data_IF_216634562560
#
_entry.id   IF_216634562560
#
_cell.length_a   1.000
_cell.length_b   1.000
_cell.length_c   1.000
_cell.angle_alpha   90.00
_cell.angle_beta   90.00
_cell.angle_gamma   90.00
#
_symmetry.space_group_name_H-M   'P 1'
#
loop_
_entity.id
_entity.type
_entity.pdbx_description
1 polymer ?
#
# COMPACT_ATOMS: atom_id res chain seq x y z
N UNK A 1 40.58 33.23 -24.96
CA UNK A 1 40.70 32.52 -26.08
C UNK A 1 39.51 31.51 -25.75
N UNK A 2 38.17 31.90 -26.31
CA UNK A 2 37.15 31.09 -26.25
C UNK A 2 37.02 30.44 -27.88
N UNK A 3 37.08 29.08 -28.03
CA UNK A 3 36.60 28.88 -29.74
C UNK A 3 34.74 28.15 -29.46
N UNK A 4 34.38 29.16 -30.12
CA UNK A 4 33.32 28.92 -30.64
C UNK A 4 33.14 27.50 -31.50
N UNK A 5 32.44 26.29 -30.82
CA UNK A 5 32.13 25.70 -31.99
C UNK A 5 30.46 25.88 -32.43
N UNK A 6 31.18 25.38 -34.19
CA UNK A 6 29.53 25.33 -35.07
C UNK A 6 29.16 24.25 -35.36
N UNK A 7 27.98 24.22 -34.54
CA UNK A 7 27.13 23.36 -35.09
C UNK A 7 26.38 22.99 -36.04
N UNK A 8 26.52 22.72 -37.37
CA UNK A 8 25.59 22.71 -38.61
C UNK A 8 24.34 21.92 -38.71
N UNK A 9 23.50 22.30 -38.96
CA UNK A 9 21.83 21.71 -39.27
C UNK A 9 22.09 21.35 -40.50
N UNK A 10 21.87 20.22 -40.46
CA UNK A 10 21.71 19.16 -41.94
C UNK A 10 20.11 18.99 -41.78
N UNK A 11 19.74 20.03 -42.61
CA UNK A 11 17.67 19.76 -43.08
C UNK A 11 17.88 18.55 -43.68
N UNK A 12 16.85 17.54 -43.38
CA UNK A 12 16.85 16.16 -44.20
C UNK A 12 15.11 15.81 -43.61
N UNK A 13 14.89 15.74 -44.79
CA UNK A 13 13.28 16.43 -44.98
C UNK A 13 12.20 15.28 -43.85
N UNK A 14 11.22 16.08 -43.63
CA UNK A 14 10.26 15.47 -42.78
C UNK A 14 9.40 14.72 -43.71
N UNK A 15 9.24 13.19 -43.83
CA UNK A 15 8.08 12.22 -44.01
C UNK A 15 7.42 12.31 -42.98
N UNK A 16 5.94 12.88 -42.76
CA UNK A 16 4.74 13.04 -41.69
C UNK A 16 4.57 11.48 -42.10
N UNK A 17 4.83 10.52 -41.35
CA UNK A 17 4.30 8.98 -40.78
C UNK A 17 3.21 9.63 -39.58
N UNK A 18 1.97 9.40 -39.74
CA UNK A 18 0.78 9.58 -38.86
C UNK A 18 0.97 8.68 -38.28
N UNK A 19 1.84 8.64 -37.16
CA UNK A 19 2.28 7.72 -35.57
C UNK A 19 0.57 7.64 -34.93
N UNK A 20 0.27 6.53 -34.80
CA UNK A 20 -1.07 6.33 -34.01
C UNK A 20 -0.24 6.52 -33.21
N UNK A 21 -0.84 7.86 -31.73
CA UNK A 21 -0.23 7.53 -30.61
C UNK A 21 -0.78 6.39 -29.87
N UNK A 22 0.86 5.73 -29.52
CA UNK A 22 0.10 4.80 -28.65
C UNK A 22 -0.79 4.57 -27.47
N UNK A 23 -1.99 4.52 -27.91
CA UNK A 23 -3.39 4.46 -26.61
C UNK A 23 -2.18 3.97 -25.35
N UNK A 24 -1.71 4.58 -24.79
CA UNK A 24 -1.31 4.86 -23.44
C UNK A 24 -2.20 4.11 -22.67
N UNK A 25 -2.00 2.32 -23.02
CA UNK A 25 -2.91 1.68 -21.51
C UNK A 25 -2.02 2.23 -20.45
N UNK A 26 -2.55 2.80 -19.36
CA UNK A 26 -1.93 2.82 -18.05
C UNK A 26 -1.78 2.55 -17.53
N UNK A 27 -0.76 1.57 -17.71
CA UNK A 27 -0.27 0.32 -16.64
C UNK A 27 -0.68 1.26 -15.06
N UNK A 28 -1.71 1.00 -14.46
CA UNK A 28 -0.97 1.81 -13.25
C UNK A 28 -0.03 1.71 -12.23
N UNK A 29 0.20 2.06 -11.17
CA UNK A 29 1.44 2.35 -10.70
C UNK A 29 1.41 0.54 -10.01
N UNK A 30 2.91 0.42 -9.87
CA UNK A 30 3.43 -1.11 -9.47
C UNK A 30 2.66 -1.29 -7.92
N UNK A 31 2.62 -2.32 -7.82
CA UNK A 31 1.68 -2.82 -6.68
C UNK A 31 2.99 -3.07 -5.39
N UNK A 32 3.30 -2.63 -3.95
CA UNK A 32 3.80 -2.37 -2.87
C UNK A 32 4.53 -3.87 -2.59
N UNK A 33 5.69 -4.05 -3.34
CA UNK A 33 6.27 -5.48 -3.09
C UNK A 33 7.31 -5.09 -1.96
N UNK A 34 6.72 -5.51 -0.80
CA UNK A 34 8.02 -5.11 0.47
C UNK A 34 7.48 -6.47 1.21
N UNK A 35 7.87 -6.70 2.22
CA UNK A 35 8.10 -8.00 3.51
C UNK A 35 8.64 -7.27 4.77
N UNK A 36 8.57 -7.51 5.79
CA UNK A 36 8.29 -6.76 6.89
C UNK A 36 8.22 -7.52 7.76
N UNK A 37 8.45 -7.40 9.33
CA UNK A 37 8.09 -8.82 10.09
C UNK A 37 6.57 -9.25 10.68
N UNK A 38 5.42 -8.33 9.86
CA UNK A 38 4.12 -8.47 10.29
C UNK A 38 3.44 -8.22 9.27
N UNK A 39 4.40 -7.99 8.45
CA UNK A 39 3.24 -7.50 6.76
C UNK A 39 4.33 -7.53 5.12
N UNK A 40 3.24 -7.66 4.52
CA UNK A 40 3.67 -8.03 3.11
C UNK A 40 2.88 -6.78 2.73
N UNK A 41 3.67 -6.47 1.72
CA UNK A 41 3.02 -5.31 0.58
C UNK A 41 1.77 -6.27 -0.61
N UNK A 42 0.44 -5.46 -0.99
CA UNK A 42 -0.02 -6.33 -2.07
C UNK A 42 0.54 -7.12 -3.14
N UNK A 43 1.37 -6.70 -3.50
CA UNK A 43 2.25 -6.78 -4.80
C UNK A 43 2.89 -8.53 -4.54
N UNK A 44 2.77 -8.49 -3.41
CA UNK A 44 3.69 -10.26 -3.28
C UNK A 44 2.25 -11.24 -3.01
N UNK A 45 0.90 -10.66 -2.60
CA UNK A 45 -0.15 -11.14 -2.89
C UNK A 45 -0.63 -11.18 -4.17
N UNK A 46 -0.32 -10.35 -5.29
CA UNK A 46 -0.81 -10.16 -6.60
C UNK A 46 0.26 -11.07 -7.73
N UNK A 47 1.02 -12.08 -7.35
CA UNK A 47 1.60 -12.96 -7.48
C UNK A 47 0.90 -14.09 -7.95
N UNK A 48 -0.37 -14.58 -7.12
CA UNK A 48 -1.19 -15.71 -7.30
C UNK A 48 -2.23 -15.17 -7.17
N UNK A 49 -2.82 -13.73 -6.44
CA UNK A 49 -4.16 -13.60 -6.78
C UNK A 49 -5.07 -12.23 -8.04
N UNK A 50 -3.67 -12.79 -8.92
CA UNK A 50 -4.10 -11.49 -10.62
C UNK A 50 -4.00 -13.11 -11.21
N UNK A 51 -4.54 -12.24 -12.53
CA UNK A 51 -5.19 -13.04 -13.76
C UNK A 51 -5.92 -14.08 -13.03
N UNK A 52 -6.86 -14.10 -12.83
CA UNK A 52 -7.65 -15.19 -11.86
C UNK A 52 -9.05 -14.43 -13.17
N UNK A 53 -10.00 -15.58 -13.92
CA UNK A 53 -11.08 -15.80 -14.11
C UNK A 53 -11.92 -16.70 -13.87
N UNK A 54 -13.20 -15.98 -13.83
CA UNK A 54 -14.02 -17.24 -13.93
C UNK A 54 -14.65 -18.32 -15.11
N UNK A 55 -15.78 -19.18 -14.87
CA UNK A 55 -15.86 -20.26 -15.91
C UNK A 55 -16.05 -19.05 -17.57
N UNK A 56 -16.47 -18.68 -17.45
CA UNK A 56 -16.83 -17.61 -18.32
C UNK A 56 -15.39 -16.95 -19.23
N UNK A 57 -14.85 -16.93 -18.16
CA UNK A 57 -13.07 -15.96 -19.11
C UNK A 57 -13.43 -14.86 -18.21
N UNK A 58 -14.23 -14.48 -17.55
CA UNK A 58 -14.55 -12.82 -16.92
C UNK A 58 -13.45 -12.79 -15.50
N UNK A 59 -12.05 -11.52 -15.79
CA UNK A 59 -11.42 -10.89 -15.05
C UNK A 59 -11.85 -10.97 -13.19
N UNK A 60 -11.58 -11.96 -12.66
CA UNK A 60 -12.08 -11.63 -11.18
C UNK A 60 -10.78 -11.70 -10.63
N UNK A 61 -9.66 -10.97 -10.96
CA UNK A 61 -8.48 -10.82 -9.66
C UNK A 61 -8.68 -9.79 -8.80
N UNK A 62 -8.38 -10.50 -7.48
CA UNK A 62 -8.59 -9.44 -6.35
C UNK A 62 -7.44 -8.16 -6.25
N UNK A 63 -6.00 -8.38 -7.04
CA UNK A 63 -5.73 -6.64 -6.61
C UNK A 63 -6.23 -6.07 -7.53
N UNK A 64 -6.27 -6.62 -8.95
CA UNK A 64 -7.67 -5.16 -9.74
C UNK A 64 -8.60 -4.59 -9.36
N UNK A 65 -8.89 -5.62 -8.84
CA UNK A 65 -10.51 -4.51 -7.83
C UNK A 65 -9.89 -3.84 -6.54
N UNK A 66 -9.28 -4.45 -5.91
CA UNK A 66 -8.92 -3.62 -4.58
C UNK A 66 -8.12 -2.29 -5.02
N UNK A 67 -7.12 -2.37 -6.04
CA UNK A 67 -6.03 -1.47 -6.53
C UNK A 67 -7.19 0.07 -6.91
N UNK A 68 -8.16 -0.55 -7.31
CA UNK A 68 -9.30 0.53 -7.87
C UNK A 68 -10.25 1.24 -6.71
N UNK A 69 -10.11 1.03 -5.37
CA UNK A 69 -11.45 0.98 -4.69
C UNK A 69 -10.09 2.32 -3.56
N UNK A 70 -10.88 2.76 -2.55
CA UNK A 70 -10.93 3.60 -1.68
C UNK A 70 -9.13 3.07 -0.74
N UNK A 71 -9.64 2.12 -0.71
CA UNK A 71 -8.57 1.55 0.34
C UNK A 71 -7.38 1.33 0.32
N UNK A 72 -7.04 0.87 -1.00
CA UNK A 72 -5.82 0.95 -1.61
C UNK A 72 -5.31 2.18 -2.03
N UNK A 73 -6.51 3.42 -1.79
CA UNK A 73 -5.62 4.86 -2.09
C UNK A 73 -5.91 5.58 -0.85
N UNK A 74 -6.22 4.84 0.56
CA UNK A 74 -6.29 5.70 1.71
C UNK A 74 -5.22 6.58 2.38
N UNK A 75 -4.45 5.90 2.01
CA UNK A 75 -2.85 6.79 1.97
C UNK A 75 -2.42 7.97 0.99
N UNK A 76 -2.81 7.49 -0.06
CA UNK A 76 -2.58 7.80 -1.43
C UNK A 76 -3.33 9.90 -1.76
N UNK A 77 -4.23 9.55 -1.44
CA UNK A 77 -5.25 10.46 -1.30
C UNK A 77 -5.04 12.16 -1.14
N UNK A 78 -4.46 12.85 -2.16
CA UNK A 78 -3.97 14.22 -1.97
C UNK A 78 -5.14 14.99 -0.84
N UNK A 79 -5.82 14.68 -0.88
CA UNK A 79 -7.01 15.18 -0.09
C UNK A 79 -7.22 15.12 1.21
N UNK A 80 -6.76 13.33 1.66
CA UNK A 80 -5.99 12.88 2.78
C UNK A 80 -5.00 13.73 3.51
N UNK A 81 -4.00 13.35 2.95
CA UNK A 81 -2.53 14.19 3.34
C UNK A 81 -2.93 15.71 3.81
N UNK A 82 -3.39 16.33 2.80
CA UNK A 82 -3.52 17.85 2.78
C UNK A 82 -4.54 18.15 4.27
N UNK A 83 -5.27 17.10 4.36
CA UNK A 83 -6.42 17.43 5.62
C UNK A 83 -5.76 16.85 6.97
N UNK A 84 -4.88 16.29 6.91
CA UNK A 84 -4.10 15.49 8.27
C UNK A 84 -2.82 16.68 8.42
N UNK A 85 -2.43 16.93 7.36
CA UNK A 85 -1.19 18.49 7.50
C UNK A 85 -2.30 19.61 7.74
N UNK A 86 -3.23 20.27 7.62
CA UNK A 86 -4.27 21.29 8.22
C UNK A 86 -4.80 20.53 9.37
N UNK A 87 -4.69 19.61 9.84
CA UNK A 87 -5.35 19.64 11.17
C UNK A 87 -4.24 19.54 12.46
N UNK A 88 -2.74 19.34 11.64
CA UNK A 88 -1.65 19.17 12.85
C UNK A 88 -1.37 20.79 12.82
N UNK A 89 -1.68 21.74 11.57
CA UNK A 89 -1.14 23.01 11.43
C UNK A 89 -2.23 23.86 12.26
N UNK A 90 -3.59 23.24 12.45
CA UNK A 90 -4.75 24.23 13.59
C UNK A 90 -4.22 23.71 14.76
N UNK A 91 -3.68 22.59 14.96
CA UNK A 91 -3.89 22.03 16.62
C UNK A 91 -2.15 21.37 17.00
N UNK A 92 -1.28 22.56 16.75
CA UNK A 92 0.18 21.99 16.72
C UNK A 92 0.57 20.43 18.02
N UNK A 93 0.10 21.32 19.30
CA UNK A 93 0.08 20.27 20.80
C UNK A 93 -1.03 19.68 20.15
N UNK A 94 -1.54 18.60 19.29
CA UNK A 94 -2.10 17.67 19.04
C UNK A 94 -2.03 16.80 18.45
N UNK A 95 -0.45 17.05 17.67
CA UNK A 95 0.04 16.34 15.94
C UNK A 95 0.42 15.00 16.51
N UNK A 96 1.15 14.40 17.29
CA UNK A 96 1.47 13.16 16.88
C UNK A 96 -0.31 12.04 17.90
N UNK A 97 -1.08 13.14 18.55
CA UNK A 97 -2.94 12.10 18.41
C UNK A 97 -3.49 12.29 17.28
N UNK A 98 -3.21 13.29 16.58
CA UNK A 98 -3.63 13.31 15.21
C UNK A 98 -3.55 12.40 14.15
N UNK A 99 -1.88 12.59 14.18
CA UNK A 99 -1.28 11.38 13.08
C UNK A 99 -1.58 10.06 13.77
N UNK A 100 -1.42 9.44 14.71
CA UNK A 100 -1.88 8.48 14.83
C UNK A 100 -3.07 7.99 14.92
N UNK A 101 -3.59 8.24 14.84
CA UNK A 101 -5.56 8.23 15.13
C UNK A 101 -5.80 8.50 13.12
N UNK A 102 -4.90 8.95 12.58
CA UNK A 102 -5.46 9.33 11.21
C UNK A 102 -4.66 7.93 10.33
N UNK A 103 -3.63 7.40 11.10
CA UNK A 103 -2.77 6.21 10.57
C UNK A 103 -3.86 5.00 10.85
N UNK A 104 -4.54 5.20 12.04
CA UNK A 104 -5.19 4.19 12.18
C UNK A 104 -5.82 3.30 11.68
N UNK A 105 -6.63 4.28 10.45
CA UNK A 105 -7.26 3.78 9.57
C UNK A 105 -6.34 3.78 7.62
N UNK A 106 -5.73 4.79 7.51
CA UNK A 106 -5.34 5.23 6.65
C UNK A 106 -3.76 4.44 6.67
N UNK A 107 -2.51 4.60 6.81
CA UNK A 107 -1.84 3.84 6.92
C UNK A 107 -1.42 2.22 8.09
N UNK A 108 -2.39 1.65 8.12
CA UNK A 108 -2.52 0.83 9.24
C UNK A 108 -1.57 -0.03 9.65
N UNK A 109 -1.09 -0.72 8.19
CA UNK A 109 0.16 -1.86 8.04
C UNK A 109 1.46 -1.11 8.44
N UNK A 110 1.69 0.20 8.42
CA UNK A 110 3.33 0.75 9.06
C UNK A 110 2.71 1.06 10.56
N UNK A 111 1.89 1.56 10.73
CA UNK A 111 1.24 2.04 12.53
C UNK A 111 1.53 0.49 12.87
N UNK A 112 0.58 -0.35 12.65
CA UNK A 112 0.86 -1.71 13.65
C UNK A 112 2.50 -2.13 13.52
N UNK A 113 3.09 -2.39 12.49
CA UNK A 113 4.68 -2.45 12.44
C UNK A 113 5.49 -1.10 13.17
N UNK A 114 5.42 -0.01 13.18
CA UNK A 114 6.14 0.85 14.26
C UNK A 114 5.75 0.81 15.81
N UNK A 115 4.40 0.21 15.79
CA UNK A 115 4.21 -0.21 17.40
C UNK A 115 4.98 -1.20 17.61
N UNK A 116 4.68 -2.65 17.22
CA UNK A 116 5.45 -3.93 17.30
C UNK A 116 7.28 -3.78 17.34
N UNK A 117 7.38 -2.48 16.45
CA UNK A 117 8.99 -2.33 16.62
C UNK A 117 9.30 -1.29 17.76
N UNK A 118 8.39 -0.50 18.35
CA UNK A 118 8.22 0.45 19.45
C UNK A 118 8.64 2.14 18.94
N UNK A 119 8.40 1.72 17.27
CA UNK A 119 8.68 3.34 17.15
C UNK A 119 7.48 4.32 17.02
N UNK A 120 7.50 5.41 16.51
CA UNK A 120 6.83 6.81 16.90
C UNK A 120 6.21 6.63 15.72
N UNK A 121 4.39 6.57 15.72
CA UNK A 121 3.55 6.82 14.46
C UNK A 121 3.55 8.22 14.32
N UNK A 122 4.25 8.27 12.81
CA UNK A 122 4.07 9.98 12.68
C UNK A 122 3.84 9.91 11.05
N UNK A 123 3.05 10.85 10.81
CA UNK A 123 2.75 10.58 9.00
C UNK A 123 3.65 11.48 8.12
N UNK A 124 3.98 12.92 8.72
CA UNK A 124 4.69 14.34 8.48
C UNK A 124 5.79 14.22 8.85
N UNK A 125 6.33 14.92 8.00
CA UNK A 125 8.06 15.29 8.29
C UNK A 125 8.79 14.17 7.49
N UNK A 126 10.40 14.87 8.30
CA UNK A 126 11.57 13.93 7.68
C UNK A 126 11.25 12.57 7.93
N UNK A 127 11.40 12.04 9.15
CA UNK A 127 10.84 10.94 10.11
C UNK A 127 9.75 10.21 10.14
N UNK A 128 8.46 11.09 9.19
CA UNK A 128 7.05 10.72 9.11
C UNK A 128 7.35 9.49 7.72
N UNK A 129 6.11 9.00 7.98
CA UNK A 129 5.88 7.45 6.74
C UNK A 129 5.84 8.38 5.34
N UNK A 130 5.10 9.26 5.25
CA UNK A 130 5.18 10.20 3.67
C UNK A 130 6.07 10.32 3.42
N UNK A 131 7.67 10.28 4.12
CA UNK A 131 8.76 10.52 3.30
C UNK A 131 9.32 9.14 2.67
N UNK A 132 9.69 9.39 1.79
CA UNK A 132 10.07 8.06 0.77
C UNK A 132 11.07 7.60 1.65
N UNK A 133 12.18 7.66 2.16
CA UNK A 133 13.38 7.85 2.91
C UNK A 133 12.37 6.95 4.28
N UNK A 134 11.77 7.12 4.72
CA UNK A 134 11.23 6.14 6.10
C UNK A 134 11.35 4.74 5.27
N UNK A 135 11.46 3.45 6.41
CA UNK A 135 11.35 2.24 5.94
C UNK A 135 10.34 1.61 5.74
N UNK A 136 9.19 2.11 6.63
CA UNK A 136 7.60 1.67 6.50
C UNK A 136 6.87 2.47 5.49
N UNK A 137 7.33 3.14 4.33
CA UNK A 137 6.66 4.04 3.60
C UNK A 137 6.29 3.35 2.81
N UNK A 138 6.89 2.37 2.24
CA UNK A 138 5.91 1.47 1.11
C UNK A 138 4.69 0.95 2.20
N UNK A 139 4.99 0.08 3.04
CA UNK A 139 3.54 -0.67 3.82
C UNK A 139 3.06 0.77 4.32
N UNK A 140 3.21 2.00 4.09
CA UNK A 140 2.06 3.04 4.51
C UNK A 140 1.27 3.01 3.19
N UNK A 141 1.92 3.40 2.19
CA UNK A 141 1.18 3.90 0.99
C UNK A 141 0.79 2.71 0.56
N UNK A 142 0.95 1.46 0.99
CA UNK A 142 0.08 0.69 0.21
C UNK A 142 -1.63 0.36 0.82
N UNK A 143 -1.85 1.21 2.04
CA UNK A 143 -3.02 1.74 2.23
C UNK A 143 -4.09 0.97 2.95
N UNK A 144 -5.02 0.96 3.11
CA UNK A 144 -5.86 -0.39 3.76
C UNK A 144 -5.81 -2.00 3.06
N UNK A 145 -4.44 -2.69 3.22
CA UNK A 145 -4.14 -3.38 2.23
C UNK A 145 -4.69 -5.02 2.19
N UNK A 146 -4.31 -6.22 1.66
CA UNK A 146 -4.76 -7.41 1.92
C UNK A 146 -3.74 -7.31 3.03
N UNK A 147 -3.20 -7.89 3.36
CA UNK A 147 -2.35 -8.34 4.78
C UNK A 147 -2.56 -6.96 5.94
N UNK A 148 -3.48 -6.30 5.86
CA UNK A 148 -4.02 -6.23 7.08
C UNK A 148 -5.21 -5.96 7.22
N UNK A 149 -6.33 -6.55 6.06
CA UNK A 149 -7.66 -6.54 6.14
C UNK A 149 -7.68 -8.39 6.54
N UNK A 150 -7.13 -8.98 5.99
CA UNK A 150 -7.17 -10.75 6.21
C UNK A 150 -6.48 -10.76 7.46
N UNK A 151 -5.62 -10.10 8.15
CA UNK A 151 -4.85 -10.20 9.71
C UNK A 151 -5.84 -10.08 10.91
N UNK A 152 -6.79 -8.92 10.65
CA UNK A 152 -8.00 -8.63 11.74
C UNK A 152 -8.38 -9.91 12.15
N UNK A 153 -7.91 -9.86 13.49
CA UNK A 153 -8.37 -11.38 14.33
C UNK A 153 -10.26 -11.13 14.93
N UNK A 154 -10.85 -12.38 15.28
CA UNK A 154 -11.83 -12.19 15.82
C UNK A 154 -12.05 -12.24 17.30
N UNK A 155 -11.42 -10.60 17.41
CA UNK A 155 -11.15 -10.87 19.01
C UNK A 155 -12.26 -9.22 19.39
N UNK A 156 -13.26 -9.30 19.64
CA UNK A 156 -14.29 -8.70 20.30
C UNK A 156 -14.64 -7.46 19.07
N UNK A 157 -15.06 -8.64 17.36
CA UNK A 157 -15.49 -7.57 16.01
C UNK A 157 -16.96 -7.78 16.56
N UNK A 158 -17.11 -6.66 16.04
CA UNK A 158 -18.91 -6.44 16.68
C UNK A 158 -19.08 -5.53 17.33
N UNK A 159 -18.05 -5.79 18.70
CA UNK A 159 -18.36 -4.59 19.47
C UNK A 159 -17.70 -3.41 19.80
N UNK A 160 -17.94 -2.52 20.66
CA UNK A 160 -17.53 -1.16 20.79
C UNK A 160 -16.17 -0.89 21.29
N UNK A 161 -15.48 -2.18 21.82
CA UNK A 161 -14.13 -2.30 21.97
C UNK A 161 -13.34 -2.36 20.37
N UNK A 162 -13.82 -2.98 19.54
CA UNK A 162 -12.80 -2.80 18.26
C UNK A 162 -13.49 -1.77 17.43
N UNK A 163 -14.11 -1.18 17.68
CA UNK A 163 -14.91 0.68 16.81
C UNK A 163 -13.96 1.49 16.87
N UNK A 164 -13.68 2.35 15.63
CA UNK A 164 -12.74 2.93 15.75
C UNK A 164 -11.44 2.77 15.13
N UNK A 165 -11.36 1.51 15.13
CA UNK A 165 -10.05 1.03 14.73
C UNK A 165 -9.64 0.51 15.72
N UNK A 166 -10.09 0.28 16.80
CA UNK A 166 -9.25 -1.16 17.48
C UNK A 166 -9.80 -2.85 17.74
N UNK A 167 -9.29 -2.74 16.42
CA UNK A 167 -9.29 -4.18 15.68
C UNK A 167 -7.55 -4.61 16.45
N UNK A 168 -8.00 -5.86 16.55
CA UNK A 168 -6.85 -6.70 17.13
C UNK A 168 -5.86 -7.55 15.85
N UNK A 169 -4.81 -7.30 15.54
CA UNK A 169 -3.57 -8.10 14.76
C UNK A 169 -2.78 -8.68 16.03
N UNK A 170 -2.54 -9.75 15.60
CA UNK A 170 -1.66 -10.71 16.38
C UNK A 170 0.32 -10.34 15.64
N UNK A 171 0.47 -10.06 16.50
CA UNK A 171 2.13 -9.28 16.09
C UNK A 171 2.93 -10.53 17.29
N UNK A 172 2.32 -11.40 17.55
CA UNK A 172 3.23 -12.47 18.32
C UNK A 172 3.42 -13.60 17.57
N UNK A 173 3.12 -13.96 16.37
CA UNK A 173 3.24 -15.19 15.74
C UNK A 173 4.36 -14.46 14.59
N UNK A 174 5.18 -15.36 14.26
CA UNK A 174 6.40 -15.35 13.08
C UNK A 174 5.90 -16.16 11.98
N UNK A 175 6.84 -15.37 10.97
CA UNK A 175 6.24 -16.65 9.45
C UNK A 175 7.49 -18.17 10.03
N UNK A 176 6.85 -18.93 9.15
CA UNK A 176 5.95 -19.13 8.68
C UNK A 176 4.32 -19.19 9.31
N UNK A 177 4.35 -19.01 10.33
CA UNK A 177 3.41 -19.23 11.42
C UNK A 177 2.32 -18.57 11.02
N UNK A 178 2.26 -17.32 10.78
CA UNK A 178 1.59 -16.03 11.12
C UNK A 178 0.51 -16.11 10.22
N UNK A 179 -0.78 -15.80 11.04
CA UNK A 179 -2.04 -15.93 10.91
C UNK A 179 -2.75 -15.15 9.57
N UNK A 180 -3.20 -15.75 8.56
CA UNK A 180 -4.31 -14.98 7.81
C UNK A 180 -5.75 -15.49 6.95
N UNK A 181 -6.44 -14.91 7.29
CA UNK A 181 -8.03 -15.08 7.40
C UNK A 181 -8.56 -15.20 6.12
N UNK A 182 -9.02 -15.87 5.19
CA UNK A 182 -9.83 -15.77 4.16
C UNK A 182 -11.24 -16.34 4.13
N UNK A 183 -12.14 -16.00 3.28
CA UNK A 183 -13.21 -15.77 3.30
C UNK A 183 -13.76 -17.48 2.73
N UNK A 184 -12.91 -18.08 2.40
CA UNK A 184 -13.30 -19.60 2.00
C UNK A 184 -12.40 -21.01 2.75
N UNK A 185 -13.80 -21.83 3.13
CA UNK A 185 -13.52 -23.08 3.90
C UNK A 185 -12.06 -23.97 3.43
N UNK A 186 -11.22 -24.32 4.39
CA UNK A 186 -10.18 -25.72 4.06
C UNK A 186 -9.15 -25.12 2.81
N UNK A 187 -8.81 -23.45 2.62
CA UNK A 187 -8.17 -23.28 1.43
C UNK A 187 -6.82 -24.03 1.51
N UNK A 188 -5.90 -24.34 0.25
CA UNK A 188 -4.50 -24.86 -0.17
C UNK A 188 -3.72 -24.01 0.42
N UNK A 189 -3.40 -24.41 1.46
CA UNK A 189 -2.53 -22.96 2.33
C UNK A 189 -0.74 -23.20 2.01
N UNK A 190 -0.86 -24.11 1.09
CA UNK A 190 1.65 -24.85 1.40
C UNK A 190 1.80 -23.34 0.30
N UNK A 191 1.07 -22.43 -0.41
CA UNK A 191 1.59 -21.31 -1.36
C UNK A 191 1.86 -20.11 -0.10
N UNK A 192 1.04 -19.90 0.41
CA UNK A 192 0.94 -18.96 1.13
C UNK A 192 1.94 -19.06 2.62
N UNK A 193 2.48 -20.15 2.73
CA UNK A 193 3.16 -20.57 3.46
C UNK A 193 4.57 -20.47 3.19
N UNK A 194 4.89 -21.10 1.83
CA UNK A 194 6.12 -21.37 1.12
C UNK A 194 6.57 -20.16 0.43
N UNK A 195 5.60 -18.90 0.49
CA UNK A 195 6.04 -17.70 -0.45
C UNK A 195 5.91 -16.88 0.45
N UNK A 196 5.02 -16.62 1.20
CA UNK A 196 4.80 -15.28 2.47
C UNK A 196 4.99 -15.77 3.26
N UNK A 197 4.98 -16.60 4.15
CA UNK A 197 4.81 -17.09 5.61
C UNK A 197 3.54 -16.99 6.38
N UNK A 198 2.59 -17.00 6.09
CA UNK A 198 1.37 -16.72 6.30
C UNK A 198 0.55 -18.64 6.72
N UNK A 199 -0.45 -18.81 7.65
CA UNK A 199 -0.86 -20.22 7.72
C UNK A 199 -2.20 -19.53 7.38
#
# INVERSE_FOLDING_TARGET
MRKKAHCKWAWTGFVLVMGLAPLCLGDGLALVQTIHADFVGSGNCAACHSSLQDQSGKDVSIDSHWRSTMMANAAKDPLWQAKVSSEVLRAPALQSVIEEKCATCHMPMARTEAKALGLPVKILGEDGFLNEGHPLHALAMDGVSCALCHQVADVNLGEQASFSGGYTIDTSTDSPDRLIYGPFPNPFTNQMINNLGFT
#
